data_IF_184547351981
#
_entry.id   IF_184547351981
#
_cell.length_a   1.000
_cell.length_b   1.000
_cell.length_c   1.000
_cell.angle_alpha   90.00
_cell.angle_beta   90.00
_cell.angle_gamma   90.00
#
_symmetry.space_group_name_H-M   'P 1'
#
loop_
_entity.id
_entity.type
_entity.pdbx_description
1 polymer ?
#
# COMPACT_ATOMS: atom_id res chain seq x y z
N UNK A 1 4.98 -8.49 -0.08
CA UNK A 1 3.83 -8.10 -0.15
C UNK A 1 3.08 -7.76 -1.77
N UNK A 2 2.79 -6.56 -2.49
CA UNK A 2 2.32 -5.95 -3.48
C UNK A 2 2.73 -7.11 -4.80
N UNK A 3 4.09 -7.32 -4.80
CA UNK A 3 4.78 -8.34 -6.10
C UNK A 3 3.86 -9.63 -5.57
N UNK A 4 3.43 -10.02 -4.70
CA UNK A 4 3.19 -11.36 -4.55
C UNK A 4 1.67 -11.80 -4.75
N UNK A 5 0.56 -10.36 -4.43
CA UNK A 5 -0.50 -10.76 -4.43
C UNK A 5 -1.19 -11.27 -6.05
N UNK A 6 -2.73 -12.09 -5.94
CA UNK A 6 -3.04 -11.96 -7.16
C UNK A 6 -4.19 -11.15 -7.59
N UNK A 7 -4.36 -10.53 -6.59
CA UNK A 7 -5.29 -9.30 -6.55
C UNK A 7 -5.11 -7.82 -6.00
N UNK A 8 -4.46 -6.81 -7.03
CA UNK A 8 -4.31 -5.43 -6.46
C UNK A 8 -5.92 -4.42 -6.74
N UNK A 9 -6.07 -4.00 -5.35
CA UNK A 9 -7.06 -2.91 -5.29
C UNK A 9 -6.25 -1.70 -4.79
N UNK A 10 -6.34 -1.02 -5.63
CA UNK A 10 -5.56 0.81 -5.54
C UNK A 10 -6.99 1.78 -5.64
N UNK A 11 -7.15 2.47 -4.73
CA UNK A 11 -8.06 3.02 -4.10
C UNK A 11 -7.87 4.54 -3.78
N UNK A 12 -7.65 5.65 -4.98
CA UNK A 12 -7.32 6.90 -4.67
C UNK A 12 -5.81 7.10 -5.30
N UNK A 13 -5.51 6.11 -6.11
CA UNK A 13 -3.87 5.97 -6.14
C UNK A 13 -3.55 6.25 -7.53
N UNK A 14 -2.44 7.46 -7.77
CA UNK A 14 -2.40 7.63 -9.11
C UNK A 14 -0.98 6.15 -9.32
N UNK A 15 -1.37 5.56 -10.52
CA UNK A 15 0.01 4.71 -10.83
C UNK A 15 0.92 5.63 -11.44
N UNK A 16 1.65 6.53 -10.48
CA UNK A 16 2.88 7.20 -11.02
C UNK A 16 4.02 6.47 -11.11
N UNK A 17 4.89 7.43 -11.93
CA UNK A 17 6.37 6.73 -11.93
C UNK A 17 7.35 6.64 -10.89
N UNK A 18 7.34 7.57 -10.15
CA UNK A 18 7.54 7.11 -8.78
C UNK A 18 7.09 5.83 -8.38
N UNK A 19 6.37 5.48 -8.18
CA UNK A 19 6.07 3.75 -7.27
C UNK A 19 7.06 2.88 -7.92
N UNK A 20 8.48 2.83 -7.45
CA UNK A 20 8.93 1.57 -7.17
C UNK A 20 9.54 0.85 -8.65
N UNK A 21 10.23 1.32 -9.66
CA UNK A 21 10.61 0.99 -10.46
C UNK A 21 9.67 0.59 -11.62
N UNK A 22 10.02 -0.12 -12.95
CA UNK A 22 9.70 -0.35 -14.19
C UNK A 22 8.25 -0.68 -13.56
N UNK A 23 7.20 -0.19 -13.93
CA UNK A 23 5.61 -0.53 -14.09
C UNK A 23 5.31 -1.78 -14.72
N UNK A 24 6.38 -2.00 -15.59
CA UNK A 24 6.01 -3.67 -16.33
C UNK A 24 6.50 -4.76 -15.62
N UNK A 25 6.85 -4.25 -14.40
CA UNK A 25 6.81 -5.66 -13.69
C UNK A 25 6.28 -5.36 -11.88
N UNK A 26 5.33 -4.04 -12.37
CA UNK A 26 4.81 -4.21 -10.65
C UNK A 26 3.58 -4.91 -10.68
N UNK A 27 3.25 -5.74 -9.62
CA UNK A 27 2.23 -6.73 -9.67
C UNK A 27 1.67 -7.40 -11.28
N UNK A 28 2.73 -7.90 -11.90
CA UNK A 28 2.56 -7.96 -12.82
C UNK A 28 1.60 -9.49 -13.01
N UNK A 29 1.56 -10.30 -12.11
CA UNK A 29 0.59 -11.60 -11.92
C UNK A 29 -0.72 -11.07 -10.94
N UNK A 30 -1.15 -9.56 -11.01
CA UNK A 30 -2.17 -9.46 -10.09
C UNK A 30 -3.29 -9.21 -11.21
N UNK A 31 -4.24 -9.52 -10.39
CA UNK A 31 -5.90 -8.87 -11.13
C UNK A 31 -6.02 -7.54 -10.44
N UNK A 32 -5.88 -6.17 -11.33
CA UNK A 32 -6.03 -4.82 -10.68
C UNK A 32 -7.24 -4.25 -11.08
N UNK A 33 -8.24 -4.37 -9.73
CA UNK A 33 -8.92 -2.75 -9.79
C UNK A 33 -8.86 -1.66 -9.31
N UNK A 34 -8.91 -0.51 -10.36
CA UNK A 34 -8.55 0.43 -9.70
C UNK A 34 -9.87 1.65 -9.45
N UNK A 35 -10.05 1.72 -8.38
CA UNK A 35 -10.63 3.02 -8.26
C UNK A 35 -10.29 4.60 -8.07
N UNK A 36 -10.72 5.15 -8.91
CA UNK A 36 -10.07 6.61 -9.71
C UNK A 36 -11.37 7.46 -9.35
N UNK A 37 -11.28 8.75 -9.16
CA UNK A 37 -12.98 10.17 -9.82
C UNK A 37 -12.06 10.49 -11.11
N UNK A 38 -10.87 10.64 -11.28
CA UNK A 38 -10.47 10.71 -12.32
C UNK A 38 -10.20 10.36 -13.66
N UNK A 39 -11.24 9.93 -14.37
CA UNK A 39 -11.53 9.26 -16.09
C UNK A 39 -10.07 9.68 -16.51
N UNK A 40 -8.85 10.67 -16.78
CA UNK A 40 -7.91 10.59 -17.67
C UNK A 40 -7.27 10.03 -16.86
N UNK A 41 -7.00 9.64 -15.58
CA UNK A 41 -5.81 8.90 -14.74
C UNK A 41 -5.39 7.37 -14.78
N UNK A 42 -7.03 6.54 -15.27
CA UNK A 42 -7.61 5.61 -15.29
C UNK A 42 -6.85 4.63 -16.59
N UNK A 43 -6.01 3.89 -16.74
CA UNK A 43 -5.34 3.32 -17.77
C UNK A 43 -3.94 3.54 -18.16
N UNK A 44 -3.82 5.25 -17.73
CA UNK A 44 -2.50 6.36 -18.51
C UNK A 44 -1.51 5.28 -18.07
N UNK A 45 -1.27 4.83 -17.13
CA UNK A 45 0.30 4.04 -16.59
C UNK A 45 0.48 2.87 -16.34
N UNK A 46 -1.12 2.02 -15.85
CA UNK A 46 -1.17 1.05 -15.72
C UNK A 46 -2.69 0.70 -16.45
N UNK A 47 -3.17 -0.29 -16.58
CA UNK A 47 -4.40 -0.92 -17.64
C UNK A 47 -4.90 -1.46 -16.72
N UNK A 48 -6.26 -0.99 -16.06
CA UNK A 48 -6.64 -2.45 -14.76
C UNK A 48 -7.82 -3.09 -15.63
N UNK A 49 -7.64 -4.33 -14.82
CA UNK A 49 -8.96 -5.09 -15.59
C UNK A 49 -10.24 -4.59 -14.84
N UNK A 50 -10.03 -3.87 -14.18
CA UNK A 50 -11.59 -3.26 -13.70
C UNK A 50 -11.45 -1.86 -13.25
N UNK A 51 -11.69 -1.04 -13.62
CA UNK A 51 -11.90 0.56 -13.48
C UNK A 51 -12.71 0.53 -12.96
N UNK A 52 -13.01 1.49 -12.03
CA UNK A 52 -14.23 1.83 -10.84
C UNK A 52 -14.06 3.48 -10.66
N UNK A 53 -15.01 4.35 -11.85
CA UNK A 53 -15.08 6.08 -11.70
C UNK A 53 -15.82 6.12 -11.04
N UNK A 54 -15.51 6.65 -9.71
CA UNK A 54 -16.70 7.66 -8.85
C UNK A 54 -16.07 8.21 -7.84
N UNK A 55 -16.88 8.55 -6.49
CA UNK A 55 -16.21 8.81 -5.56
C UNK A 55 -16.10 7.64 -4.76
N UNK A 56 -15.20 7.37 -4.06
CA UNK A 56 -15.05 6.63 -3.18
C UNK A 56 -15.77 6.27 -1.73
N UNK A 57 -16.06 7.18 -1.39
CA UNK A 57 -17.34 7.62 -0.33
C UNK A 57 -18.47 6.55 -0.88
N UNK A 58 -18.71 7.13 -1.77
CA UNK A 58 -20.15 6.45 -2.72
C UNK A 58 -20.11 4.60 -2.86
N UNK A 59 -18.47 5.01 -3.83
CA UNK A 59 -18.49 3.33 -4.56
C UNK A 59 -17.98 2.30 -3.43
N UNK A 60 -17.48 2.65 -2.47
CA UNK A 60 -17.21 1.51 -1.43
C UNK A 60 -18.54 0.53 -0.98
N UNK A 61 -19.25 1.76 -0.36
CA UNK A 61 -20.77 1.74 0.48
C UNK A 61 -20.97 0.51 -0.25
N UNK A 62 -21.56 0.76 -1.96
CA UNK A 62 -21.94 0.18 -2.86
C UNK A 62 -21.39 -1.12 -3.10
N UNK A 63 -20.19 -1.19 -2.69
CA UNK A 63 -19.61 -2.42 -3.23
C UNK A 63 -19.57 -3.65 -1.81
N UNK A 64 -19.45 -2.98 -0.91
CA UNK A 64 -19.34 -4.06 0.20
C UNK A 64 -20.18 -4.73 0.60
N UNK A 65 -21.91 -5.04 0.36
CA UNK A 65 -22.61 -5.71 0.54
C UNK A 65 -22.31 -6.71 -0.33
N UNK A 66 -21.60 -6.71 -1.53
CA UNK A 66 -21.38 -7.69 -2.53
C UNK A 66 -19.94 -8.34 -2.57
N UNK A 67 -19.47 -8.24 -1.16
CA UNK A 67 -18.34 -9.12 -0.70
C UNK A 67 -18.54 -10.11 0.38
N UNK A 68 -18.22 -11.07 -0.16
CA UNK A 68 -18.67 -12.43 0.72
C UNK A 68 -17.29 -12.49 1.66
N UNK A 69 -17.75 -12.52 3.19
CA UNK A 69 -16.02 -12.84 3.98
C UNK A 69 -15.68 -14.39 4.02
N UNK A 70 -13.90 -13.86 3.62
CA UNK A 70 -13.29 -15.11 3.31
C UNK A 70 -12.41 -15.00 4.75
N UNK A 71 -11.64 -16.17 5.12
CA UNK A 71 -10.67 -16.15 5.65
C UNK A 71 -9.26 -16.59 4.42
N UNK A 72 -7.93 -15.87 4.53
CA UNK A 72 -7.06 -16.12 3.98
C UNK A 72 -6.07 -16.32 4.85
N UNK A 73 -5.77 -17.78 5.70
CA UNK A 73 -5.13 -17.67 6.75
C UNK A 73 -3.22 -17.62 5.94
N UNK A 74 -3.14 -18.52 5.21
CA UNK A 74 -2.07 -18.90 4.45
C UNK A 74 -1.40 -17.36 4.00
N UNK A 75 -1.96 -16.36 3.70
CA UNK A 75 -1.49 -15.14 3.03
C UNK A 75 -1.59 -14.07 4.03
N UNK A 76 -2.55 -14.11 5.39
CA UNK A 76 -1.88 -13.21 6.93
C UNK A 76 -0.62 -14.02 7.10
N UNK A 77 -0.45 -15.16 7.21
CA UNK A 77 0.40 -15.59 7.94
C UNK A 77 1.63 -15.55 6.75
N UNK A 78 2.00 -15.62 5.81
CA UNK A 78 2.96 -15.02 4.77
C UNK A 78 3.25 -13.33 4.50
N UNK A 79 2.16 -12.51 4.95
CA UNK A 79 2.31 -11.21 5.15
C UNK A 79 2.85 -10.85 6.92
N UNK A 80 2.61 -11.75 7.55
CA UNK A 80 3.29 -11.61 9.03
C UNK A 80 4.45 -11.49 8.95
N UNK A 81 5.26 -13.19 8.48
CA UNK A 81 6.21 -12.93 8.28
C UNK A 81 7.16 -12.01 7.72
N UNK A 82 6.81 -11.83 6.14
CA UNK A 82 7.50 -10.35 5.95
C UNK A 82 7.47 -9.02 7.08
N UNK A 83 7.03 -8.93 7.22
CA UNK A 83 6.82 -7.98 8.39
C UNK A 83 7.94 -7.88 9.31
N UNK A 84 7.83 -9.40 10.04
CA UNK A 84 8.56 -9.51 10.65
C UNK A 84 9.95 -9.36 10.57
N UNK A 85 10.46 -9.90 9.25
CA UNK A 85 11.89 -10.16 9.08
C UNK A 85 12.33 -8.74 8.26
N UNK A 86 11.22 -8.00 7.83
CA UNK A 86 12.01 -6.63 7.33
C UNK A 86 12.32 -5.46 8.74
N UNK A 87 11.01 -5.47 10.07
CA UNK A 87 11.06 -4.96 11.08
C UNK A 87 12.86 -5.73 11.52
N UNK A 88 13.20 -6.83 11.46
CA UNK A 88 14.29 -6.68 12.04
C UNK A 88 15.81 -6.40 11.47
N UNK A 89 15.76 -5.84 9.84
CA UNK A 89 16.43 -5.52 9.04
C UNK A 89 16.40 -3.69 9.09
N UNK A 90 15.35 -3.08 9.60
CA UNK A 90 15.10 -1.67 9.38
C UNK A 90 16.40 -1.09 10.07
N UNK A 91 16.83 -0.18 9.75
CA UNK A 91 18.01 0.91 9.77
C UNK A 91 17.28 1.94 11.33
N UNK A 92 16.25 2.09 11.20
CA UNK A 92 15.13 2.63 12.28
C UNK A 92 15.45 2.34 13.94
N UNK A 93 15.36 0.89 13.39
CA UNK A 93 15.45 0.10 14.96
C UNK A 93 17.14 -0.22 15.40
N UNK A 94 17.86 -0.13 14.71
CA UNK A 94 19.30 0.48 15.19
C UNK A 94 19.57 1.83 15.86
N UNK A 95 20.12 1.19 17.47
CA UNK A 95 20.94 1.83 18.84
C UNK A 95 21.78 2.13 17.77
N UNK A 96 22.38 3.13 17.31
CA UNK A 96 23.54 4.05 16.70
C UNK A 96 23.68 5.61 17.75
N UNK A 97 25.36 5.12 17.98
CA UNK A 97 26.07 6.14 18.70
C UNK A 97 25.91 7.37 18.05
N UNK A 98 25.97 7.42 16.66
CA UNK A 98 26.18 8.76 16.11
C UNK A 98 24.72 8.80 15.66
N UNK A 99 24.66 10.13 15.37
CA UNK A 99 23.44 10.93 15.22
C UNK A 99 23.00 10.58 13.84
N UNK A 100 22.18 9.70 13.15
CA UNK A 100 21.83 9.44 11.73
C UNK A 100 20.57 10.07 11.70
N UNK A 101 20.10 10.35 10.21
CA UNK A 101 19.16 11.22 9.79
C UNK A 101 17.91 10.25 9.94
N UNK A 102 17.36 8.83 10.32
CA UNK A 102 16.45 8.17 10.63
C UNK A 102 15.83 7.94 11.90
N UNK A 103 17.72 8.83 12.92
CA UNK A 103 17.09 8.74 14.60
C UNK A 103 16.34 9.93 15.02
N UNK A 104 17.03 11.08 14.52
CA UNK A 104 16.36 12.60 13.99
C UNK A 104 14.92 12.30 13.67
N UNK A 105 14.74 12.00 12.64
CA UNK A 105 12.74 11.82 12.13
C UNK A 105 12.54 10.88 13.02
N UNK A 106 12.91 10.02 13.76
CA UNK A 106 11.86 8.91 14.79
C UNK A 106 11.95 10.08 16.31
N UNK A 107 12.58 10.60 16.67
CA UNK A 107 12.78 11.21 17.87
C UNK A 107 11.53 12.52 17.27
N UNK A 108 11.95 13.31 16.24
CA UNK A 108 10.63 14.44 15.85
C UNK A 108 9.39 14.08 15.77
N UNK A 109 9.46 12.82 15.30
CA UNK A 109 8.02 12.22 15.31
C UNK A 109 7.34 11.61 17.19
N UNK A 110 8.65 11.34 17.87
CA UNK A 110 8.39 10.87 19.50
C UNK A 110 8.00 12.07 20.03
N UNK A 111 8.38 13.59 19.85
CA UNK A 111 8.19 14.75 20.54
C UNK A 111 7.08 15.14 20.15
N UNK A 112 6.79 15.25 19.17
CA UNK A 112 5.20 15.76 18.92
C UNK A 112 4.17 14.86 18.85
N UNK A 113 4.37 13.60 18.76
CA UNK A 113 3.23 12.85 19.17
C UNK A 113 2.95 13.06 21.27
N UNK A 114 3.87 13.22 21.00
CA UNK A 114 4.04 13.44 23.19
C UNK A 114 2.79 14.28 23.57
N UNK A 115 3.12 15.79 22.38
CA UNK A 115 2.74 17.11 22.97
C UNK A 115 1.35 17.21 22.35
N UNK A 116 0.39 15.85 22.02
CA UNK A 116 -1.17 16.01 21.86
C UNK A 116 -1.76 14.94 22.84
N UNK A 117 -1.71 14.85 24.26
CA UNK A 117 -2.65 14.74 25.48
C UNK A 117 -2.50 15.75 26.01
#
# INVERSE_FOLDING_TARGET
>A
AVQACDVLIAMGMRFDDRITGRLDSFAKQAKIIHFELDRAEVGKNVVPDVPVIGDLAETLPAMLPMIEERRHQIWLQELKEWETDSAQTDIINYEVDELIPPYVIRQLWHSTSNASS
#
